data_IF_002933296543
#
_entry.id   IF_002933296543
#
_cell.length_a   1.000
_cell.length_b   1.000
_cell.length_c   1.000
_cell.angle_alpha   90.00
_cell.angle_beta   90.00
_cell.angle_gamma   90.00
#
_symmetry.space_group_name_H-M   'P 1'
#
loop_
_entity.id
_entity.type
_entity.pdbx_description
1 polymer ?
#
# COMPACT_ATOMS: atom_id res chain seq x y z
N UNK A 1 46.60 30.64 30.38
CA UNK A 1 47.13 29.71 29.61
C UNK A 1 46.95 28.06 29.45
N UNK A 2 45.96 27.74 28.49
CA UNK A 2 45.79 26.35 28.34
C UNK A 2 44.88 26.18 27.16
N UNK A 3 45.59 26.23 26.21
CA UNK A 3 44.31 25.67 24.80
C UNK A 3 43.11 24.64 25.29
N UNK A 4 42.07 24.64 24.57
CA UNK A 4 41.60 23.88 23.71
C UNK A 4 40.88 23.78 22.86
N UNK A 5 41.59 22.65 21.98
CA UNK A 5 41.44 22.35 20.81
C UNK A 5 39.72 22.28 20.50
N UNK A 6 39.70 22.75 18.89
CA UNK A 6 38.43 22.68 18.13
C UNK A 6 37.95 21.04 18.00
N UNK A 7 36.65 21.38 18.06
CA UNK A 7 35.87 19.77 18.02
C UNK A 7 34.98 20.33 16.60
N UNK A 8 34.81 19.49 15.69
CA UNK A 8 34.50 19.82 14.17
C UNK A 8 32.67 19.24 14.52
N UNK A 9 31.84 20.07 13.41
CA UNK A 9 30.14 19.55 12.96
C UNK A 9 30.47 18.86 11.58
N UNK A 10 29.04 18.19 11.69
CA UNK A 10 28.83 16.53 11.61
C UNK A 10 29.27 15.79 10.71
N UNK A 11 29.13 13.96 10.56
CA UNK A 11 27.85 13.93 10.37
C UNK A 11 27.31 12.30 10.76
N UNK A 12 26.03 11.98 10.44
CA UNK A 12 25.53 10.30 9.96
C UNK A 12 24.12 10.45 10.12
N UNK A 13 23.35 10.45 10.16
CA UNK A 13 21.82 9.80 10.02
C UNK A 13 22.54 7.94 10.20
N UNK A 14 22.14 7.61 11.56
CA UNK A 14 22.55 6.32 11.14
C UNK A 14 21.33 5.71 10.92
N UNK A 15 21.47 4.96 9.50
CA UNK A 15 20.79 4.06 9.10
C UNK A 15 20.88 2.93 10.02
N UNK A 16 20.18 2.82 10.92
CA UNK A 16 20.42 1.49 12.10
C UNK A 16 19.92 0.72 11.23
N UNK A 17 20.64 -0.43 10.98
CA UNK A 17 20.54 -1.68 10.25
C UNK A 17 20.17 -2.57 10.72
N UNK A 18 18.33 -2.07 10.92
CA UNK A 18 17.52 -3.00 11.37
C UNK A 18 17.36 -4.10 9.96
N UNK A 19 17.80 -5.22 10.35
CA UNK A 19 17.39 -6.07 9.26
C UNK A 19 15.88 -6.06 9.58
N UNK A 20 15.00 -5.56 9.02
CA UNK A 20 13.69 -5.61 8.84
C UNK A 20 13.29 -7.12 8.61
N UNK A 21 12.38 -7.76 9.16
CA UNK A 21 11.81 -9.43 8.82
C UNK A 21 11.56 -8.76 7.37
N UNK A 22 11.65 -10.36 6.08
CA UNK A 22 10.92 -9.71 5.28
C UNK A 22 10.02 -9.61 5.14
N UNK A 23 9.25 -8.53 4.87
CA UNK A 23 7.71 -8.07 4.77
C UNK A 23 7.43 -8.99 3.54
N UNK A 24 6.28 -9.86 3.88
CA UNK A 24 5.42 -10.91 2.92
C UNK A 24 5.28 -9.32 1.72
N UNK A 25 5.53 -8.19 1.52
CA UNK A 25 4.93 -7.16 0.87
C UNK A 25 5.89 -7.02 -0.35
N UNK A 26 5.17 -7.06 -1.64
CA UNK A 26 6.03 -7.64 -3.37
C UNK A 26 6.93 -6.22 -3.31
N UNK A 27 6.32 -5.05 -2.94
CA UNK A 27 7.40 -3.76 -3.34
C UNK A 27 7.59 -3.40 -1.91
N UNK A 28 8.98 -2.84 -1.46
CA UNK A 28 9.23 -1.98 -0.22
C UNK A 28 8.23 -0.67 -0.57
N UNK A 29 8.00 -0.22 0.69
CA UNK A 29 7.51 1.16 1.07
C UNK A 29 8.13 2.22 0.22
N UNK A 30 9.71 2.04 0.30
CA UNK A 30 10.48 3.39 -0.06
C UNK A 30 10.11 3.11 -2.10
N UNK A 31 9.77 2.28 -2.83
CA UNK A 31 9.61 2.28 -4.00
C UNK A 31 8.67 2.33 -4.09
N UNK A 32 7.27 2.40 -3.11
CA UNK A 32 5.92 2.92 -3.59
C UNK A 32 5.75 4.28 -3.49
N UNK A 33 6.51 4.82 -2.86
CA UNK A 33 6.49 5.84 -2.25
C UNK A 33 7.66 6.92 -3.69
N UNK A 34 8.39 6.39 -4.22
CA UNK A 34 9.34 6.98 -5.20
C UNK A 34 8.07 6.29 -6.77
N UNK A 35 7.58 5.43 -6.96
CA UNK A 35 6.35 5.26 -7.79
C UNK A 35 5.27 6.34 -7.53
N UNK A 36 5.01 6.80 -6.77
CA UNK A 36 4.38 7.95 -6.66
C UNK A 36 4.99 9.04 -7.06
N UNK A 37 5.84 9.13 -6.52
CA UNK A 37 6.48 10.63 -7.24
C UNK A 37 6.53 10.69 -9.29
N UNK A 38 6.88 9.70 -8.95
CA UNK A 38 7.20 9.56 -10.68
C UNK A 38 5.07 9.65 -11.20
N UNK A 39 4.74 8.67 -11.01
CA UNK A 39 3.41 9.10 -11.65
C UNK A 39 2.78 10.52 -11.43
N UNK A 40 2.76 10.81 -10.32
CA UNK A 40 2.96 12.90 -10.01
C UNK A 40 3.58 13.24 -10.85
N UNK A 41 4.32 13.20 -11.68
CA UNK A 41 5.64 13.95 -12.36
C UNK A 41 6.76 14.58 -11.28
N UNK A 42 6.43 14.12 -10.17
CA UNK A 42 7.88 15.01 -9.21
C UNK A 42 9.11 14.37 -9.06
N UNK A 43 9.23 13.08 -9.73
CA UNK A 43 10.71 12.46 -9.87
C UNK A 43 10.87 11.98 -11.47
N UNK A 44 11.69 12.16 -11.49
CA UNK A 44 12.57 10.93 -12.45
C UNK A 44 12.67 10.29 -12.80
N UNK A 45 12.00 8.89 -13.37
CA UNK A 45 12.22 7.71 -13.62
C UNK A 45 13.70 6.89 -14.04
N UNK A 46 14.92 7.72 -12.74
CA UNK A 46 15.98 7.08 -13.54
C UNK A 46 17.16 7.07 -12.14
N UNK A 47 17.80 5.94 -11.86
CA UNK A 47 18.13 5.76 -10.69
C UNK A 47 19.40 4.81 -10.82
N UNK A 48 19.47 4.09 -9.28
CA UNK A 48 19.64 3.08 -9.43
C UNK A 48 19.12 1.91 -8.49
N UNK A 49 18.39 0.82 -9.30
CA UNK A 49 17.63 0.12 -8.72
C UNK A 49 17.86 -1.42 -8.61
N UNK A 50 17.56 -2.06 -7.49
CA UNK A 50 17.88 -3.29 -7.62
C UNK A 50 17.34 -4.59 -9.12
N UNK A 51 18.01 -5.74 -9.92
CA UNK A 51 16.95 -5.85 -11.07
C UNK A 51 16.30 -6.90 -10.52
N UNK A 52 15.74 -7.17 -9.31
CA UNK A 52 15.20 -8.29 -9.21
C UNK A 52 13.88 -7.71 -8.13
N UNK A 53 13.98 -6.78 -7.27
CA UNK A 53 12.55 -6.23 -6.74
C UNK A 53 12.76 -4.80 -6.93
N UNK A 54 13.26 -4.32 -7.56
CA UNK A 54 13.49 -2.62 -8.42
C UNK A 54 13.57 -1.89 -7.17
N UNK A 55 13.99 -2.24 -5.61
CA UNK A 55 14.21 -1.22 -4.90
C UNK A 55 15.05 -0.72 -5.19
N UNK A 56 15.11 0.44 -4.68
CA UNK A 56 16.20 1.83 -4.35
C UNK A 56 17.25 1.65 -4.21
N UNK A 57 18.47 1.39 -4.56
CA UNK A 57 19.68 1.11 -4.13
C UNK A 57 20.74 2.27 -4.13
N UNK A 58 21.56 1.98 -2.54
CA UNK A 58 22.38 3.06 -2.48
C UNK A 58 23.59 3.07 -3.71
N UNK A 59 24.33 3.84 -3.65
CA UNK A 59 25.25 3.88 -4.50
C UNK A 59 26.68 2.91 -5.04
N UNK A 60 27.01 2.81 -3.59
CA UNK A 60 28.09 1.85 -2.46
C UNK A 60 27.61 0.48 -2.68
N UNK A 61 25.97 -0.08 -2.34
CA UNK A 61 25.53 -0.81 -1.91
C UNK A 61 25.71 -2.52 -2.58
N UNK A 62 26.29 -3.39 -2.42
CA UNK A 62 26.34 -4.51 -3.59
C UNK A 62 25.25 -5.69 -3.20
N UNK A 63 24.21 -5.54 -1.87
CA UNK A 63 23.02 -6.49 -1.45
C UNK A 63 22.29 -5.29 -1.52
N UNK A 64 21.02 -6.16 -2.02
CA UNK A 64 19.90 -5.54 -1.83
C UNK A 64 19.52 -5.88 -0.27
N UNK A 65 18.63 -4.89 0.27
CA UNK A 65 18.33 -4.65 1.85
C UNK A 65 17.05 -5.26 2.13
N UNK A 66 15.91 -4.90 0.71
CA UNK A 66 14.50 -5.63 0.58
C UNK A 66 14.96 -7.31 0.26
N UNK A 67 15.13 -7.76 -0.67
CA UNK A 67 14.99 -9.39 -1.09
C UNK A 67 16.51 -9.81 -0.49
N UNK A 68 17.04 -9.63 -0.05
CA UNK A 68 18.56 -9.84 -0.21
C UNK A 68 19.72 -10.49 -0.91
N UNK A 69 19.47 -10.25 -2.12
CA UNK A 69 19.74 -10.63 -3.31
C UNK A 69 21.38 -9.83 -3.37
N UNK A 70 22.51 -10.26 -4.24
CA UNK A 70 23.59 -9.66 -4.31
C UNK A 70 23.29 -9.17 -5.70
N UNK A 71 24.10 -7.96 -5.98
CA UNK A 71 23.63 -6.88 -6.86
C UNK A 71 24.62 -8.05 -8.27
N UNK A 72 25.80 -8.75 -7.90
CA UNK A 72 26.81 -9.88 -9.18
C UNK A 72 25.24 -10.57 -9.05
N UNK A 73 24.60 -11.03 -8.79
CA UNK A 73 23.47 -11.96 -9.26
C UNK A 73 22.80 -11.36 -10.06
N UNK A 74 21.97 -10.36 -9.50
CA UNK A 74 21.06 -9.72 -10.36
C UNK A 74 21.57 -8.18 -10.76
N UNK A 75 22.02 -7.83 -11.62
CA UNK A 75 22.59 -6.62 -12.08
C UNK A 75 21.69 -5.05 -11.96
N UNK A 76 21.74 -4.44 -11.51
CA UNK A 76 21.44 -3.24 -11.18
C UNK A 76 20.75 -2.61 -12.38
N UNK A 77 19.20 -2.19 -12.63
CA UNK A 77 18.85 -1.51 -13.75
C UNK A 77 18.49 -0.16 -13.34
N UNK A 78 18.83 0.77 -14.34
CA UNK A 78 18.86 2.55 -14.20
C UNK A 78 17.43 3.11 -14.25
N UNK A 79 16.42 2.19 -14.40
CA UNK A 79 14.88 2.50 -14.56
C UNK A 79 14.01 1.68 -14.36
N UNK A 80 12.80 2.17 -13.28
CA UNK A 80 11.79 1.28 -13.45
C UNK A 80 10.87 0.79 -14.33
N UNK A 81 10.70 -0.70 -14.68
CA UNK A 81 10.29 -1.29 -16.12
C UNK A 81 9.07 -0.59 -16.18
N UNK A 82 8.58 0.10 -17.32
CA UNK A 82 6.90 0.24 -17.52
C UNK A 82 5.60 -0.56 -17.12
N UNK A 83 6.06 -2.09 -17.30
CA UNK A 83 4.96 -3.25 -16.85
C UNK A 83 5.03 -2.77 -14.97
N UNK A 84 5.76 -2.84 -13.92
CA UNK A 84 5.96 -2.64 -13.21
C UNK A 84 5.43 -1.15 -12.74
N UNK A 85 5.25 -0.42 -13.33
CA UNK A 85 4.86 1.23 -13.18
C UNK A 85 3.15 1.24 -12.66
N UNK A 86 2.69 0.13 -13.87
CA UNK A 86 1.53 0.32 -14.69
C UNK A 86 0.64 -0.89 -13.69
N UNK A 87 1.38 -1.56 -13.27
CA UNK A 87 1.01 -2.49 -11.78
C UNK A 87 0.41 -1.41 -11.20
N UNK A 88 1.67 -1.02 -10.50
CA UNK A 88 1.64 0.12 -8.99
C UNK A 88 0.31 0.94 -9.48
N UNK A 89 0.25 1.64 -10.44
CA UNK A 89 -0.88 2.56 -10.74
C UNK A 89 -2.38 1.93 -11.29
N UNK A 90 -2.62 0.37 -11.54
CA UNK A 90 -3.57 -0.01 -11.63
C UNK A 90 -3.89 -0.55 -9.73
N UNK A 91 -2.92 -0.68 -8.96
CA UNK A 91 -3.68 -1.09 -7.58
C UNK A 91 -3.64 0.35 -7.07
N UNK A 92 -3.87 2.15 -7.00
CA UNK A 92 -3.69 3.03 -6.47
C UNK A 92 -5.05 3.15 -7.52
N UNK A 93 -5.45 2.98 -9.21
CA UNK A 93 -6.57 3.04 -9.27
C UNK A 93 -7.84 1.95 -7.96
N UNK A 94 -7.44 0.83 -8.08
CA UNK A 94 -8.39 0.20 -7.30
C UNK A 94 -8.69 0.43 -5.41
N UNK A 95 -7.72 1.18 -5.11
CA UNK A 95 -7.54 1.72 -3.65
C UNK A 95 -8.76 2.72 -3.78
N UNK A 96 -8.75 3.54 -5.12
CA UNK A 96 -9.75 4.75 -4.64
C UNK A 96 -11.41 4.07 -4.93
N UNK A 97 -11.02 3.42 -6.04
CA UNK A 97 -12.50 2.84 -6.12
C UNK A 97 -13.16 1.70 -4.82
N UNK A 98 -12.42 0.98 -4.21
CA UNK A 98 -12.82 0.37 -2.99
C UNK A 98 -13.04 1.49 -1.75
N UNK A 99 -12.69 2.72 -1.64
CA UNK A 99 -13.19 3.59 -0.64
C UNK A 99 -14.65 3.80 -1.15
N UNK A 100 -14.49 4.39 -2.53
CA UNK A 100 -15.77 4.79 -2.93
C UNK A 100 -17.47 3.46 -2.86
N UNK A 101 -16.85 2.53 -3.05
CA UNK A 101 -17.84 1.21 -2.70
C UNK A 101 -18.33 0.77 -2.16
N UNK A 102 -17.62 0.84 -0.49
CA UNK A 102 -17.72 1.36 0.93
C UNK A 102 -18.18 2.05 1.14
N UNK A 103 -17.97 3.05 0.87
CA UNK A 103 -18.69 4.82 1.00
C UNK A 103 -19.94 4.51 0.91
N UNK A 104 -20.30 4.06 -0.47
CA UNK A 104 -22.12 4.40 -1.20
C UNK A 104 -22.96 2.79 -0.66
N UNK A 105 -22.19 1.84 -0.59
CA UNK A 105 -22.51 0.63 -0.15
C UNK A 105 -23.19 0.80 1.36
N UNK A 106 -21.86 1.09 2.61
CA UNK A 106 -22.78 1.64 3.86
C UNK A 106 -23.64 2.41 3.59
N UNK A 107 -23.96 3.93 2.95
CA UNK A 107 -24.80 5.02 3.10
C UNK A 107 -26.30 4.31 2.11
N UNK A 108 -26.38 3.37 0.90
CA UNK A 108 -27.24 3.12 0.53
C UNK A 108 -27.77 2.10 1.46
N UNK A 109 -27.51 1.22 2.32
CA UNK A 109 -27.99 -0.09 3.38
C UNK A 109 -28.69 1.09 4.91
N UNK A 110 -27.94 1.90 4.75
CA UNK A 110 -28.12 2.97 5.95
C UNK A 110 -29.50 3.45 5.32
N UNK A 111 -29.57 4.36 4.45
CA UNK A 111 -31.19 4.32 3.70
C UNK A 111 -31.93 3.55 3.36
N UNK A 112 -31.95 2.21 3.04
CA UNK A 112 -32.93 1.23 2.42
C UNK A 112 -33.54 0.82 4.17
N UNK A 113 -32.45 0.35 5.17
CA UNK A 113 -32.76 0.01 6.48
C UNK A 113 -33.69 1.36 7.07
N UNK A 114 -33.50 2.35 7.05
CA UNK A 114 -34.13 3.69 7.58
C UNK A 114 -35.35 3.70 6.45
N UNK A 115 -35.73 3.84 5.88
CA UNK A 115 -36.66 3.19 4.60
C UNK A 115 -37.89 2.46 5.11
N UNK A 116 -37.09 0.96 5.23
CA UNK A 116 -38.14 -0.40 5.78
C UNK A 116 -38.98 -0.13 6.37
N UNK A 117 -39.22 0.17 7.69
CA UNK A 117 -40.17 0.64 8.91
C UNK A 117 -41.34 1.26 8.36
N UNK A 118 -40.97 2.53 7.77
CA UNK A 118 -41.78 3.77 7.24
C UNK A 118 -42.52 2.77 6.30
N UNK A 119 -41.85 2.27 5.01
CA UNK A 119 -42.80 1.44 4.13
C UNK A 119 -43.57 0.47 4.36
N UNK A 120 -43.27 -0.65 5.68
CA UNK A 120 -43.75 -1.67 6.03
C UNK A 120 -44.76 -1.39 7.10
N UNK A 121 -44.56 -0.40 8.32
CA UNK A 121 -45.72 -0.47 9.33
C UNK A 121 -46.33 1.14 9.22
N UNK A 122 -47.46 1.01 10.12
CA UNK A 122 -48.13 2.42 10.39
C UNK A 122 -47.15 3.16 11.55
N UNK A 123 -47.64 4.47 11.75
CA UNK A 123 -46.47 5.38 12.11
C UNK A 123 -46.50 5.83 13.70
N UNK A 124 -46.44 4.23 14.18
CA UNK A 124 -46.38 4.78 16.26
C UNK A 124 -45.60 5.46 16.63
N UNK A 125 -45.13 5.96 17.48
CA UNK A 125 -44.15 6.45 18.23
C UNK A 125 -42.88 5.63 18.17
N UNK A 126 -43.39 4.32 18.67
CA UNK A 126 -42.04 3.43 18.79
C UNK A 126 -41.30 3.10 17.24
N UNK A 127 -42.58 3.50 16.34
CA UNK A 127 -41.46 3.34 15.18
C UNK A 127 -40.26 4.18 15.25
N UNK A 128 -40.83 5.69 15.62
CA UNK A 128 -39.36 6.73 15.65
C UNK A 128 -38.42 6.31 17.07
N UNK A 129 -38.70 5.82 17.83
CA UNK A 129 -37.41 5.16 18.49
C UNK A 129 -36.97 4.26 17.93
N UNK A 130 -37.44 3.26 17.40
CA UNK A 130 -37.17 1.95 16.71
C UNK A 130 -35.92 2.96 15.48
N UNK A 131 -36.58 3.65 14.42
CA UNK A 131 -35.64 4.53 13.68
C UNK A 131 -34.58 5.09 14.01
N UNK A 132 -34.55 5.75 15.00
CA UNK A 132 -32.85 6.19 16.01
C UNK A 132 -32.33 5.23 16.36
N UNK A 133 -32.94 3.97 16.73
CA UNK A 133 -32.03 3.16 17.24
C UNK A 133 -31.34 2.49 16.81
N UNK A 134 -32.17 1.80 15.48
CA UNK A 134 -31.56 1.25 14.26
C UNK A 134 -30.97 1.66 13.53
N UNK A 135 -30.67 3.21 13.45
CA UNK A 135 -29.21 4.39 12.57
C UNK A 135 -28.08 4.21 13.81
N UNK A 136 -28.13 4.15 15.25
CA UNK A 136 -27.56 4.19 15.80
C UNK A 136 -26.95 2.93 15.94
N UNK A 137 -27.34 1.84 16.18
CA UNK A 137 -27.01 0.54 16.10
C UNK A 137 -26.20 0.26 14.64
N UNK A 138 -27.00 0.46 13.31
CA UNK A 138 -26.09 0.56 12.27
C UNK A 138 -24.88 0.98 12.14
N UNK A 139 -24.85 2.46 12.60
CA UNK A 139 -23.47 2.92 12.73
C UNK A 139 -22.65 2.36 13.54
N UNK A 140 -23.03 1.71 14.80
CA UNK A 140 -22.20 0.86 15.77
C UNK A 140 -21.56 -0.38 14.95
N UNK A 141 -22.21 -0.69 14.53
CA UNK A 141 -22.52 -2.36 13.45
C UNK A 141 -21.46 -1.70 12.52
N UNK A 142 -21.43 -0.61 11.69
CA UNK A 142 -20.70 -0.72 10.49
C UNK A 142 -19.50 0.03 10.69
N UNK A 143 -19.16 0.85 11.75
CA UNK A 143 -17.93 1.54 12.43
C UNK A 143 -17.34 0.17 12.74
N UNK A 144 -17.80 -0.84 13.31
CA UNK A 144 -16.74 -1.93 14.29
C UNK A 144 -16.61 -2.40 12.77
N UNK A 145 -17.24 -2.70 11.97
CA UNK A 145 -17.14 -3.88 10.60
C UNK A 145 -16.09 -3.34 9.74
N UNK A 146 -16.53 -2.16 9.54
CA UNK A 146 -15.20 -1.33 8.95
C UNK A 146 -13.89 -1.64 9.28
N UNK A 147 -13.33 -1.20 11.05
CA UNK A 147 -12.36 -1.72 11.36
C UNK A 147 -12.21 -2.87 11.81
N UNK A 148 -12.68 -4.10 11.18
CA UNK A 148 -12.44 -5.22 11.63
C UNK A 148 -12.18 -6.24 10.58
N UNK A 149 -13.08 -6.12 9.42
CA UNK A 149 -13.49 -6.85 8.51
C UNK A 149 -13.03 -5.95 7.56
N UNK A 150 -12.71 -4.71 7.00
CA UNK A 150 -12.37 -3.79 6.22
C UNK A 150 -10.95 -3.65 5.81
N UNK A 151 -10.15 -3.91 6.99
CA UNK A 151 -8.98 -3.51 7.40
C UNK A 151 -8.38 -5.42 7.33
N UNK A 152 -8.43 -6.06 7.51
CA UNK A 152 -7.68 -7.44 7.46
C UNK A 152 -8.06 -8.51 5.58
N UNK A 153 -9.80 -8.22 5.42
CA UNK A 153 -10.20 -8.80 4.63
C UNK A 153 -9.85 -7.57 3.35
N UNK A 154 -10.00 -6.85 3.06
CA UNK A 154 -9.17 -5.79 2.13
C UNK A 154 -8.28 -5.55 1.81
N UNK A 155 -6.72 -5.47 2.68
CA UNK A 155 -5.65 -5.91 2.65
C UNK A 155 -5.12 -7.39 2.32
N UNK A 156 -5.97 -8.39 3.04
CA UNK A 156 -5.24 -9.52 2.38
C UNK A 156 -5.65 -10.10 1.01
N UNK A 157 -6.75 -9.50 0.32
CA UNK A 157 -7.50 -9.52 -0.95
C UNK A 157 -6.76 -8.98 -1.70
N UNK A 158 -6.23 -7.75 -1.48
CA UNK A 158 -5.16 -6.71 -2.15
C UNK A 158 -4.03 -6.70 -2.49
N UNK A 159 -3.52 -7.48 -1.78
CA UNK A 159 -1.81 -8.40 -1.47
C UNK A 159 -1.94 -9.51 -2.17
N UNK A 160 -3.24 -10.09 -2.25
CA UNK A 160 -3.14 -11.72 -3.18
C UNK A 160 -3.62 -11.50 -4.62
N UNK A 161 -3.80 -10.19 -4.65
CA UNK A 161 -4.05 -9.82 -6.43
C UNK A 161 -2.40 -9.53 -6.68
N UNK A 162 -1.93 -8.36 -5.72
CA UNK A 162 -0.57 -7.72 -6.13
C UNK A 162 0.41 -8.88 -6.54
N UNK A 163 0.28 -10.22 -5.62
CA UNK A 163 1.09 -11.28 -5.49
C UNK A 163 1.10 -11.97 -6.81
N UNK A 164 0.01 -11.85 -6.86
CA UNK A 164 -0.11 -13.04 -8.54
C UNK A 164 0.24 -12.67 -9.74
N UNK A 165 -0.13 -11.32 -9.89
CA UNK A 165 0.24 -10.26 -11.11
C UNK A 165 1.82 -10.08 -10.77
N UNK A 166 2.25 -10.18 -10.14
CA UNK A 166 3.96 -9.98 -9.79
C UNK A 166 4.32 -11.36 -9.95
N UNK A 167 4.15 -12.31 -9.36
CA UNK A 167 4.50 -13.73 -9.80
C UNK A 167 4.79 -14.00 -11.60
N UNK A 168 3.10 -13.66 -12.23
CA UNK A 168 3.21 -13.58 -13.71
C UNK A 168 4.38 -12.85 -14.25
N UNK A 169 4.81 -12.01 -13.95
CA UNK A 169 5.73 -10.61 -14.38
C UNK A 169 7.21 -11.22 -13.95
N UNK A 170 7.20 -11.65 -12.69
CA UNK A 170 8.84 -12.32 -12.50
C UNK A 170 9.01 -13.39 -13.52
N UNK A 171 7.83 -14.44 -13.54
CA UNK A 171 7.75 -15.73 -14.34
C UNK A 171 8.61 -15.48 -15.96
N UNK A 172 7.86 -14.32 -16.46
CA UNK A 172 7.58 -13.98 -17.77
C UNK A 172 9.63 -13.33 -18.03
N UNK A 173 9.78 -12.19 -16.86
CA UNK A 173 11.21 -11.90 -17.09
C UNK A 173 11.96 -13.16 -16.89
N UNK A 174 12.01 -13.92 -15.76
CA UNK A 174 12.94 -15.15 -15.82
C UNK A 174 13.33 -16.07 -17.23
N UNK A 175 12.16 -16.16 -17.58
CA UNK A 175 11.81 -16.75 -18.77
C UNK A 175 13.06 -16.37 -20.03
N UNK A 176 12.52 -14.81 -20.01
CA UNK A 176 13.54 -13.65 -21.33
C UNK A 176 15.21 -14.03 -20.55
N UNK A 177 15.68 -13.80 -19.45
CA UNK A 177 16.96 -14.06 -18.81
C UNK A 177 17.51 -15.41 -19.03
N UNK A 178 16.43 -17.06 -19.45
CA UNK A 178 17.16 -18.09 -19.49
C UNK A 178 17.15 -18.44 -20.84
N UNK A 179 16.87 -17.36 -22.08
CA UNK A 179 16.74 -17.15 -23.57
C UNK A 179 17.71 -16.41 -23.99
#
# INVERSE_FOLDING_TARGET
MTEHRTAADPPTTVDNGEVRPPTNETFSERLLTLLDDILAGGAPNAGRFCGYCYQPLAHDRQTCAHCGRPVAEWPTVAAVPRPVIEMHRRRRGREGLVVRTVAWGGLSIGVIVALLPLALWDVAWWSVMAFFGLLVLFYLLSANLANSVGDSLGYAWGQSLVRREWARFAAERDGQLAN
#
